data_IF_339028679432
#
_entry.id   IF_339028679432
#
_cell.length_a   1.000
_cell.length_b   1.000
_cell.length_c   1.000
_cell.angle_alpha   90.00
_cell.angle_beta   90.00
_cell.angle_gamma   90.00
#
_symmetry.space_group_name_H-M   'P 1'
#
loop_
_entity.id
_entity.type
_entity.pdbx_description
1 polymer ?
#
# COMPACT_ATOMS: atom_id res chain seq x y z
N UNK A 1 22.08 9.78 6.95
CA UNK A 1 21.87 9.11 4.95
C UNK A 1 21.34 8.15 4.92
N UNK A 2 20.02 8.19 4.63
CA UNK A 2 19.59 7.20 3.97
C UNK A 2 19.95 6.62 2.47
N UNK A 3 20.68 5.82 2.70
CA UNK A 3 21.81 5.27 1.62
C UNK A 3 21.00 3.97 1.33
N UNK A 4 20.89 3.57 -0.20
CA UNK A 4 20.66 2.41 -1.05
C UNK A 4 18.82 2.38 -1.06
N UNK A 5 18.72 2.18 -2.84
CA UNK A 5 19.18 1.20 -3.41
C UNK A 5 19.16 2.10 -4.57
N UNK A 6 19.91 1.95 -5.74
CA UNK A 6 20.04 1.89 -7.39
C UNK A 6 18.55 0.46 -7.92
N UNK A 7 17.83 1.02 -8.69
CA UNK A 7 17.15 -0.53 -8.82
C UNK A 7 17.08 -0.61 -10.12
N UNK A 8 17.38 -1.34 -10.47
CA UNK A 8 18.34 -2.53 -11.89
C UNK A 8 16.77 -2.98 -11.94
N UNK A 9 16.61 -3.16 -13.23
CA UNK A 9 15.10 -3.87 -13.65
C UNK A 9 15.28 -4.70 -13.42
N UNK A 10 14.36 -5.43 -12.10
CA UNK A 10 13.70 -7.18 -11.69
C UNK A 10 12.25 -7.14 -11.55
N UNK A 11 11.44 -7.77 -12.03
CA UNK A 11 10.14 -8.09 -11.49
C UNK A 11 9.89 -7.98 -10.23
N UNK A 12 9.14 -7.14 -9.83
CA UNK A 12 8.79 -6.50 -8.44
C UNK A 12 8.81 -6.89 -7.22
N UNK A 13 9.07 -8.18 -6.79
CA UNK A 13 8.52 -9.42 -6.03
C UNK A 13 7.44 -8.64 -4.79
N UNK A 14 6.45 -9.54 -4.13
CA UNK A 14 5.58 -8.84 -2.95
C UNK A 14 6.32 -8.50 -2.16
N UNK A 15 7.30 -8.76 -1.74
CA UNK A 15 8.07 -7.77 -0.32
C UNK A 15 8.67 -6.52 -0.55
N UNK A 16 8.69 -6.02 -2.24
CA UNK A 16 9.19 -4.75 -2.54
C UNK A 16 7.48 -4.25 -2.74
N UNK A 17 6.68 -4.63 -2.94
CA UNK A 17 5.23 -4.41 -3.01
C UNK A 17 5.02 -3.28 -1.93
N UNK A 18 5.00 -4.17 -0.56
CA UNK A 18 4.69 -4.50 1.04
C UNK A 18 5.88 -3.25 0.68
N UNK A 19 7.04 -3.22 0.79
CA UNK A 19 8.41 -2.20 1.55
C UNK A 19 7.70 -0.60 0.37
N UNK A 20 7.32 -0.87 -0.47
CA UNK A 20 6.85 0.31 -1.04
C UNK A 20 5.30 1.45 -0.86
N UNK A 21 4.71 0.49 -0.30
CA UNK A 21 3.20 1.03 0.91
C UNK A 21 3.72 1.20 1.90
N UNK A 22 4.46 0.67 2.90
CA UNK A 22 5.07 1.14 4.10
C UNK A 22 5.61 2.58 4.14
N UNK A 23 6.92 2.43 3.27
CA UNK A 23 7.62 3.16 3.48
C UNK A 23 6.53 4.86 2.86
N UNK A 24 5.85 4.79 2.02
CA UNK A 24 5.32 6.22 1.51
C UNK A 24 3.99 6.27 2.78
N UNK A 25 3.48 5.43 3.30
CA UNK A 25 2.64 5.36 4.83
C UNK A 25 3.02 6.35 5.71
N UNK A 26 4.31 5.60 5.99
CA UNK A 26 4.82 6.26 6.67
C UNK A 26 5.67 7.60 7.00
N UNK A 27 5.77 7.96 5.45
CA UNK A 27 6.19 9.38 5.43
C UNK A 27 5.22 10.55 5.24
N UNK A 28 3.60 9.67 6.06
CA UNK A 28 2.81 10.93 5.94
C UNK A 28 2.05 11.07 7.25
N UNK A 29 1.61 11.84 7.53
CA UNK A 29 0.88 12.23 8.67
C UNK A 29 0.11 11.11 9.12
N UNK A 30 -0.52 10.96 10.24
CA UNK A 30 -1.50 9.79 10.80
C UNK A 30 -2.71 10.27 10.18
N UNK A 31 -3.41 8.77 9.85
CA UNK A 31 -4.70 9.03 9.29
C UNK A 31 -4.93 9.67 7.75
N UNK A 32 -3.47 9.65 7.14
CA UNK A 32 -3.32 9.85 5.60
C UNK A 32 -3.48 8.80 4.92
N UNK A 33 -3.92 8.83 3.57
CA UNK A 33 -4.00 7.77 2.75
C UNK A 33 -3.37 7.90 1.27
N UNK A 34 -2.75 6.88 0.74
CA UNK A 34 -2.10 6.65 -0.39
C UNK A 34 -3.33 6.00 -1.42
N UNK A 35 -3.34 6.08 -2.31
CA UNK A 35 -3.57 4.82 -3.63
C UNK A 35 -2.99 4.20 -4.06
N UNK A 36 -2.74 3.04 -4.89
CA UNK A 36 -2.28 1.66 -5.07
C UNK A 36 -1.31 2.01 -6.46
N UNK A 37 -1.75 3.38 -6.79
CA UNK A 37 -0.97 4.20 -7.81
C UNK A 37 0.20 4.63 -7.44
N UNK A 38 -0.01 4.85 -6.48
CA UNK A 38 1.47 6.04 -5.64
C UNK A 38 2.59 4.86 -5.41
N UNK A 39 1.88 3.68 -4.75
CA UNK A 39 2.84 2.91 -4.43
C UNK A 39 3.92 2.17 -5.38
N UNK A 40 2.75 1.76 -6.40
CA UNK A 40 3.43 1.64 -7.73
C UNK A 40 4.12 2.48 -8.77
N UNK A 41 4.03 4.03 -8.61
CA UNK A 41 4.33 4.64 -9.59
C UNK A 41 6.10 4.92 -8.58
N UNK A 42 5.65 5.25 -7.06
CA UNK A 42 6.92 4.79 -6.54
C UNK A 42 8.26 3.84 -7.08
N UNK A 43 8.15 2.33 -7.52
CA UNK A 43 9.05 1.56 -7.97
C UNK A 43 9.11 1.40 -9.34
N UNK A 44 8.27 2.27 -10.34
CA UNK A 44 8.36 1.73 -11.74
C UNK A 44 8.26 3.42 -12.44
N UNK A 45 8.21 4.19 -12.19
CA UNK A 45 8.03 5.56 -12.33
C UNK A 45 6.84 5.99 -12.30
N UNK A 46 6.45 7.45 -13.89
CA UNK A 46 5.23 7.41 -14.18
C UNK A 46 4.71 6.46 -15.51
N UNK A 47 5.30 5.55 -16.19
CA UNK A 47 5.01 4.95 -16.59
C UNK A 47 4.43 3.86 -16.94
N UNK A 48 2.68 4.09 -17.41
CA UNK A 48 1.68 3.37 -17.37
C UNK A 48 1.91 1.52 -17.65
N UNK A 49 2.53 1.59 -18.70
CA UNK A 49 2.61 -0.12 -19.19
C UNK A 49 3.16 -0.51 -17.97
N UNK A 50 4.42 0.14 -16.94
CA UNK A 50 4.88 -0.63 -15.96
C UNK A 50 4.28 -0.90 -15.24
N UNK A 51 3.43 0.18 -14.44
CA UNK A 51 2.45 0.56 -12.94
C UNK A 51 1.38 -0.52 -13.50
N UNK A 52 0.57 -0.34 -14.55
CA UNK A 52 -0.70 -1.50 -15.07
C UNK A 52 -0.23 -2.67 -14.36
N UNK A 53 0.88 -3.37 -15.10
CA UNK A 53 1.34 -4.16 -14.71
C UNK A 53 1.50 -4.78 -13.02
N UNK A 54 1.58 -3.97 -12.45
CA UNK A 54 1.35 -4.37 -10.85
C UNK A 54 0.38 -3.91 -10.04
N UNK A 55 -0.74 -3.60 -10.94
CA UNK A 55 -2.17 -3.18 -9.81
C UNK A 55 -2.60 -4.76 -9.51
N UNK A 56 -2.56 -5.83 -10.17
CA UNK A 56 -2.88 -7.25 -9.60
C UNK A 56 -2.04 -7.62 -8.60
N UNK A 57 -0.83 -8.00 -8.42
CA UNK A 57 -0.27 -7.94 -7.38
C UNK A 57 -0.19 -7.20 -6.27
N UNK A 58 0.08 -5.85 -6.47
CA UNK A 58 0.01 -4.75 -5.68
C UNK A 58 -1.71 -5.12 -4.55
N UNK A 59 -2.59 -5.04 -5.53
CA UNK A 59 -3.37 -5.48 -4.61
C UNK A 59 -3.51 -6.34 -3.82
N UNK A 60 -3.31 -7.85 -4.43
CA UNK A 60 -2.67 -9.50 -3.68
C UNK A 60 -2.44 -8.76 -2.64
N UNK A 61 -0.85 -8.05 -2.33
CA UNK A 61 0.11 -7.59 -1.75
C UNK A 61 -0.96 -7.03 -0.84
N UNK A 62 -1.87 -5.94 -0.73
CA UNK A 62 -2.54 -5.21 0.07
C UNK A 62 -3.70 -5.64 0.71
N UNK A 63 -4.25 -6.63 -0.10
CA UNK A 63 -5.07 -7.47 0.79
C UNK A 63 -4.30 -8.50 2.13
N UNK A 64 -3.36 -9.07 1.54
CA UNK A 64 -2.43 -9.57 2.33
C UNK A 64 -2.01 -8.89 3.68
N UNK A 65 -1.40 -7.44 3.40
CA UNK A 65 -1.17 -6.97 4.76
C UNK A 65 -1.90 -6.42 5.40
N UNK A 66 -3.71 -5.83 5.01
CA UNK A 66 -4.32 -5.71 5.68
C UNK A 66 -5.38 -6.80 6.46
N UNK A 67 -5.01 -8.35 6.07
CA UNK A 67 -5.45 -9.19 6.55
C UNK A 67 -4.31 -9.52 7.72
N UNK A 68 -3.21 -9.33 7.84
CA UNK A 68 -2.38 -9.13 8.58
C UNK A 68 -2.25 -7.95 9.83
N UNK A 69 -3.69 -6.98 9.59
CA UNK A 69 -3.69 -6.11 10.50
C UNK A 69 -2.28 -4.88 10.22
N UNK A 70 -1.25 -4.94 9.35
CA UNK A 70 -0.41 -4.38 8.60
C UNK A 70 -1.09 -3.16 8.28
N UNK A 71 -2.14 -2.60 7.56
CA UNK A 71 -2.39 -1.58 6.85
C UNK A 71 -4.03 -1.93 6.94
N UNK A 72 -4.76 -1.08 6.71
CA UNK A 72 -5.79 -0.31 6.12
C UNK A 72 -6.61 -0.41 4.68
N UNK A 73 -7.25 -1.12 4.47
CA UNK A 73 -7.89 -0.58 3.10
C UNK A 73 -9.16 0.39 3.27
N UNK A 74 -9.61 0.92 2.58
CA UNK A 74 -10.40 2.20 2.94
C UNK A 74 -11.14 2.73 1.95
N UNK A 75 -12.29 2.79 1.65
CA UNK A 75 -13.39 3.31 0.73
C UNK A 75 -14.10 4.63 1.32
N UNK A 76 -14.40 5.26 0.47
CA UNK A 76 -15.49 6.48 1.02
C UNK A 76 -14.80 7.46 2.51
N UNK A 77 -13.48 7.48 2.47
CA UNK A 77 -13.09 7.59 3.67
C UNK A 77 -13.15 6.34 5.04
N UNK A 78 -13.99 5.58 4.93
CA UNK A 78 -14.32 4.33 5.89
C UNK A 78 -13.25 3.11 5.44
N UNK A 79 -12.73 2.21 6.38
CA UNK A 79 -11.98 1.07 6.19
C UNK A 79 -12.87 0.02 5.67
N UNK A 80 -12.83 -0.95 4.88
CA UNK A 80 -13.76 -1.79 4.22
C UNK A 80 -13.19 -3.26 4.48
N UNK A 81 -13.80 -4.40 4.55
CA UNK A 81 -13.41 -5.52 4.13
C UNK A 81 -12.69 -5.84 3.14
N UNK A 82 -11.33 -6.77 3.13
CA UNK A 82 -10.09 -6.25 2.32
C UNK A 82 -9.90 -7.81 1.27
N UNK A 83 -11.50 -8.17 1.79
CA UNK A 83 -11.48 -9.65 0.47
C UNK A 83 -12.90 -9.04 -0.49
N UNK A 84 -13.98 -8.40 0.03
CA UNK A 84 -15.10 -8.06 -0.25
C UNK A 84 -14.94 -6.50 -1.50
N UNK A 85 -13.75 -5.80 -1.08
CA UNK A 85 -14.02 -4.43 -2.22
C UNK A 85 -13.98 -4.42 -3.46
N UNK A 86 -14.42 -3.15 -3.64
CA UNK A 86 -14.54 -3.32 -5.51
C UNK A 86 -14.53 -1.69 -6.18
N UNK A 87 -13.74 -1.34 -6.81
CA UNK A 87 -13.32 -0.28 -7.59
C UNK A 87 -12.23 0.46 -6.97
N UNK A 88 -12.36 1.89 -6.67
CA UNK A 88 -10.86 2.78 -6.13
C UNK A 88 -10.87 2.47 -4.38
N UNK A 89 -9.89 2.47 -3.97
CA UNK A 89 -9.69 2.07 -2.68
C UNK A 89 -8.89 2.81 -2.29
N UNK A 90 -8.40 3.32 -1.14
CA UNK A 90 -7.10 3.99 -0.68
C UNK A 90 -6.48 3.01 0.94
N UNK A 91 -5.03 3.00 0.85
CA UNK A 91 -4.43 2.29 1.97
C UNK A 91 -4.17 2.99 3.03
N UNK A 92 -4.20 2.93 4.65
CA UNK A 92 -3.64 3.92 5.31
C UNK A 92 -3.08 3.02 6.32
N UNK A 93 -2.18 3.26 7.05
CA UNK A 93 -1.74 2.74 8.35
C UNK A 93 -3.11 2.82 9.47
N UNK A 94 -2.91 1.64 10.11
CA UNK A 94 -3.75 1.07 11.08
C UNK A 94 -4.12 1.62 11.68
N UNK A 95 -5.23 2.48 11.88
CA UNK A 95 -5.57 3.19 13.21
C UNK A 95 -5.72 2.46 14.45
N UNK A 96 -4.57 2.96 15.23
CA UNK A 96 -4.62 2.42 16.92
C UNK A 96 -5.79 2.52 17.18
N UNK A 97 -6.70 1.43 16.89
CA UNK A 97 -8.00 1.42 17.47
C UNK A 97 -6.94 0.70 18.65
N UNK A 98 -7.78 1.67 19.62
CA UNK A 98 -7.30 2.13 21.27
C UNK A 98 -8.04 0.89 21.60
N UNK A 99 -7.25 -0.16 21.99
CA UNK A 99 -8.16 -1.29 22.23
C UNK A 99 -8.08 -0.81 24.06
N UNK A 100 -9.06 0.14 24.24
CA UNK A 100 -9.89 0.17 25.56
C UNK A 100 -10.29 -0.75 26.21
N UNK A 101 -9.34 -2.07 26.73
CA UNK A 101 -9.68 -2.41 27.68
C UNK A 101 -9.43 -1.48 28.89
N UNK A 102 -10.86 -2.11 29.53
CA UNK A 102 -11.56 -1.49 30.78
C UNK A 102 -10.45 -1.84 32.08
#
# INVERSE_FOLDING_TARGET
MKSQSSHAPASHGPAALRTAILDLLSALEPGKTISPFDAARALVGSDEQKWSRLMKPMRSVAIDMAKAGEIEIRRKGKAVDPTSFRGVYRLALPTAQVSGDA
#
